data_IF_468148719463
#
_entry.id   IF_468148719463
#
_cell.length_a   1.000
_cell.length_b   1.000
_cell.length_c   1.000
_cell.angle_alpha   90.00
_cell.angle_beta   90.00
_cell.angle_gamma   90.00
#
_symmetry.space_group_name_H-M   'P 1'
#
loop_
_entity.id
_entity.type
_entity.pdbx_description
1 polymer ?
#
# COMPACT_ATOMS: atom_id res chain seq x y z
N UNK A 1 58.12 -16.94 31.15
CA UNK A 1 56.99 -16.44 31.31
C UNK A 1 56.69 -15.89 29.53
N UNK A 2 55.65 -16.83 28.88
CA UNK A 2 55.46 -16.54 27.68
C UNK A 2 53.74 -16.37 27.80
N UNK A 3 53.11 -15.20 27.53
CA UNK A 3 52.06 -14.72 27.41
C UNK A 3 51.43 -14.93 26.10
N UNK A 4 50.82 -15.75 26.27
CA UNK A 4 50.22 -16.75 25.18
C UNK A 4 48.69 -15.73 24.34
N UNK A 5 49.06 -14.93 23.40
CA UNK A 5 48.17 -14.17 22.58
C UNK A 5 47.01 -14.76 22.25
N UNK A 6 45.84 -15.24 22.68
CA UNK A 6 44.37 -15.81 21.97
C UNK A 6 44.32 -14.55 21.61
N UNK A 7 44.75 -14.42 20.25
CA UNK A 7 43.71 -13.23 19.80
C UNK A 7 42.54 -14.69 19.13
N UNK A 8 41.47 -14.18 19.54
CA UNK A 8 40.12 -14.85 18.95
C UNK A 8 39.90 -14.32 17.25
N UNK A 9 40.35 -14.91 16.23
CA UNK A 9 40.01 -14.38 15.39
C UNK A 9 38.25 -14.32 14.96
N UNK A 10 38.06 -13.40 15.01
CA UNK A 10 36.67 -12.79 14.58
C UNK A 10 36.25 -13.48 13.09
N UNK A 11 35.73 -14.62 13.02
CA UNK A 11 35.29 -14.81 12.14
C UNK A 11 34.47 -13.99 11.09
N UNK A 12 35.03 -13.09 10.09
CA UNK A 12 34.05 -12.04 9.31
C UNK A 12 33.17 -13.51 8.43
N UNK A 13 31.60 -12.88 9.00
CA UNK A 13 30.65 -13.70 8.50
C UNK A 13 30.63 -13.32 7.08
N UNK A 14 31.12 -14.19 6.23
CA UNK A 14 30.76 -14.23 4.59
C UNK A 14 29.30 -13.73 4.24
N UNK A 15 29.27 -12.14 3.85
CA UNK A 15 27.52 -12.37 3.24
C UNK A 15 27.52 -12.93 1.96
N UNK A 16 26.75 -13.88 2.14
CA UNK A 16 26.43 -14.29 0.96
C UNK A 16 24.69 -13.65 0.72
N UNK A 17 24.83 -13.79 -0.72
CA UNK A 17 24.09 -12.92 -1.21
C UNK A 17 23.61 -14.26 -2.80
N UNK A 18 21.86 -14.24 -3.15
CA UNK A 18 21.10 -15.01 -4.00
C UNK A 18 21.29 -14.44 -5.54
N UNK A 19 20.78 -12.94 -5.32
CA UNK A 19 20.85 -12.28 -6.30
C UNK A 19 22.02 -12.06 -7.64
N UNK A 20 21.96 -11.94 -9.15
CA UNK A 20 22.99 -11.25 -9.61
C UNK A 20 23.91 -12.20 -10.03
N UNK A 21 23.31 -13.63 -9.58
CA UNK A 21 24.51 -14.92 -10.68
C UNK A 21 22.90 -15.92 -10.95
N UNK A 22 23.59 -16.60 -11.59
CA UNK A 22 22.61 -17.78 -12.13
C UNK A 22 23.37 -19.04 -11.33
N UNK A 23 24.60 -18.62 -10.72
CA UNK A 23 25.11 -20.06 -10.35
C UNK A 23 25.10 -20.32 -8.72
N UNK A 24 25.61 -20.61 -7.84
CA UNK A 24 25.84 -20.62 -6.59
C UNK A 24 25.66 -19.52 -5.78
N UNK A 25 24.84 -19.50 -4.88
CA UNK A 25 25.46 -18.21 -3.98
C UNK A 25 26.74 -17.67 -3.77
N UNK A 26 26.87 -16.44 -4.23
CA UNK A 26 28.22 -16.11 -3.79
C UNK A 26 28.49 -14.63 -2.84
N UNK A 27 30.00 -14.52 -2.45
CA UNK A 27 29.89 -13.15 -1.23
C UNK A 27 29.70 -11.99 -2.04
N UNK A 28 29.23 -10.67 -1.85
CA UNK A 28 28.88 -9.69 -1.81
C UNK A 28 30.05 -9.31 -2.70
N UNK A 29 31.40 -9.19 -1.93
CA UNK A 29 32.67 -8.87 -2.54
C UNK A 29 32.71 -9.20 -4.17
N UNK A 30 32.27 -10.52 -4.60
CA UNK A 30 32.97 -11.28 -5.93
C UNK A 30 31.71 -10.85 -6.64
N UNK A 31 30.58 -10.11 -6.13
CA UNK A 31 29.46 -9.55 -7.52
C UNK A 31 30.13 -8.79 -8.43
N UNK A 32 30.01 -8.80 -9.51
CA UNK A 32 30.51 -7.89 -10.53
C UNK A 32 29.78 -6.78 -10.83
N UNK A 33 28.44 -6.81 -9.82
CA UNK A 33 27.61 -5.51 -9.68
C UNK A 33 27.35 -5.29 -8.63
N UNK A 34 26.98 -3.61 -7.96
CA UNK A 34 26.61 -3.22 -6.33
C UNK A 34 25.37 -3.68 -6.13
N UNK A 35 25.15 -4.62 -5.37
CA UNK A 35 24.04 -5.35 -4.00
C UNK A 35 24.54 -4.93 -2.91
N UNK A 36 23.16 -4.05 -1.80
CA UNK A 36 23.37 -3.74 -0.99
C UNK A 36 22.64 -4.95 -0.07
N UNK A 37 23.11 -5.44 0.94
CA UNK A 37 22.57 -6.03 2.11
C UNK A 37 22.22 -5.66 3.32
N UNK A 38 21.00 -6.03 3.47
CA UNK A 38 20.25 -5.65 4.52
C UNK A 38 19.64 -6.32 5.49
N UNK A 39 20.52 -6.78 6.33
CA UNK A 39 19.77 -7.81 7.70
C UNK A 39 18.72 -7.49 8.36
N UNK A 40 18.10 -9.12 8.65
CA UNK A 40 16.36 -8.52 8.90
C UNK A 40 16.31 -8.15 10.48
N UNK A 41 17.90 -8.33 11.28
CA UNK A 41 17.89 -7.89 12.48
C UNK A 41 18.06 -6.19 12.57
N UNK A 42 18.11 -5.66 11.81
CA UNK A 42 18.60 -4.31 11.11
C UNK A 42 16.92 -3.48 11.05
N UNK A 43 16.35 -4.22 10.06
CA UNK A 43 15.15 -3.99 10.00
C UNK A 43 14.24 -3.95 11.15
N UNK A 44 14.26 -5.10 12.08
CA UNK A 44 13.60 -5.35 13.10
C UNK A 44 13.41 -4.16 14.20
N UNK A 45 14.90 -3.29 14.19
CA UNK A 45 15.37 -2.28 15.14
C UNK A 45 14.85 -0.78 14.31
N UNK A 46 14.21 -1.06 13.50
CA UNK A 46 14.08 0.52 12.89
C UNK A 46 13.03 0.82 13.09
N UNK A 47 12.81 1.90 13.31
CA UNK A 47 11.68 2.91 14.37
C UNK A 47 10.07 2.74 13.81
N UNK A 48 10.23 1.85 12.54
CA UNK A 48 9.01 2.26 11.63
C UNK A 48 7.96 1.11 11.46
N UNK A 49 6.79 0.83 11.16
CA UNK A 49 6.92 -1.21 11.16
C UNK A 49 6.33 -1.18 9.75
N UNK A 50 6.20 -0.15 8.69
CA UNK A 50 5.96 -0.27 7.18
C UNK A 50 7.39 -0.45 6.31
N UNK A 51 7.47 -1.63 5.54
CA UNK A 51 8.98 -1.79 4.73
C UNK A 51 9.46 -0.67 4.50
N UNK A 52 8.77 -0.45 3.27
CA UNK A 52 8.96 0.81 2.54
C UNK A 52 9.98 1.84 3.28
N UNK A 53 9.11 2.13 4.67
CA UNK A 53 10.25 3.07 5.23
C UNK A 53 11.06 2.77 6.20
N UNK A 54 11.31 1.51 6.44
CA UNK A 54 12.61 0.77 6.87
C UNK A 54 13.73 0.95 6.06
N UNK A 55 13.58 0.63 4.62
CA UNK A 55 14.24 0.35 3.86
C UNK A 55 14.87 1.48 3.10
N UNK A 56 13.79 2.91 3.52
CA UNK A 56 14.34 3.94 2.90
C UNK A 56 15.71 4.83 3.24
N UNK A 57 15.97 4.33 4.73
CA UNK A 57 17.61 4.81 5.17
C UNK A 57 18.38 3.60 4.59
N UNK A 58 18.55 2.41 4.26
CA UNK A 58 19.37 2.03 3.89
C UNK A 58 19.53 1.33 2.57
N UNK A 59 18.68 1.51 1.20
CA UNK A 59 18.27 1.80 0.18
C UNK A 59 18.36 3.12 -0.46
N UNK A 60 19.51 4.08 -0.97
CA UNK A 60 19.45 5.24 -1.32
C UNK A 60 18.68 5.26 -2.25
N UNK A 61 18.70 4.57 -3.84
CA UNK A 61 17.81 4.47 -4.85
C UNK A 61 16.44 4.32 -4.37
N UNK A 62 15.81 3.74 -3.50
CA UNK A 62 14.30 3.79 -3.20
C UNK A 62 13.57 4.53 -3.10
N UNK A 63 12.69 4.82 -3.65
CA UNK A 63 11.68 6.16 -3.88
C UNK A 63 10.59 5.41 -2.91
N UNK A 64 10.22 6.01 -2.09
CA UNK A 64 9.34 6.06 -0.97
C UNK A 64 7.99 6.91 -1.35
N UNK A 65 6.47 6.71 -1.86
CA UNK A 65 5.58 7.21 -1.81
C UNK A 65 4.41 6.82 -1.03
N UNK A 66 3.67 8.29 -0.56
CA UNK A 66 2.42 7.72 0.63
C UNK A 66 1.35 7.81 0.11
N UNK A 67 0.71 8.20 -1.46
CA UNK A 67 -0.09 8.55 -1.98
C UNK A 67 -1.20 9.09 -1.24
N UNK A 68 -1.44 10.09 -0.90
CA UNK A 68 -2.12 10.38 0.51
C UNK A 68 -3.75 11.05 -0.10
N UNK A 69 -3.55 11.11 -0.81
CA UNK A 69 -5.08 11.27 -2.18
C UNK A 69 -4.83 10.77 -3.10
N UNK A 70 -5.31 9.64 -3.64
CA UNK A 70 -5.46 8.96 -4.61
C UNK A 70 -6.23 8.20 -4.93
N UNK A 71 -6.95 7.31 -5.72
CA UNK A 71 -7.70 6.52 -6.21
C UNK A 71 -7.98 5.14 -5.52
N UNK A 72 -6.96 4.16 -6.01
CA UNK A 72 -7.13 3.14 -5.31
C UNK A 72 -5.15 2.83 -4.52
N UNK A 73 -4.39 3.69 -5.14
CA UNK A 73 -3.32 3.74 -5.11
C UNK A 73 -2.55 3.91 -3.89
N UNK A 74 -3.27 4.21 -2.82
CA UNK A 74 -3.06 4.16 -1.51
C UNK A 74 -2.99 3.40 -0.80
N UNK A 75 -3.77 2.11 -1.32
CA UNK A 75 -3.71 0.79 -0.70
C UNK A 75 -2.64 0.03 -0.83
N UNK A 76 -2.07 -0.24 -1.80
CA UNK A 76 -1.09 -0.83 -1.82
C UNK A 76 0.16 0.30 -1.86
N UNK A 77 1.40 -0.76 -1.72
CA UNK A 77 2.96 -0.41 -1.43
C UNK A 77 3.93 -0.79 -2.38
N UNK A 78 4.01 -0.63 -3.52
CA UNK A 78 4.94 -1.31 -4.37
C UNK A 78 6.06 -0.53 -4.39
N UNK A 79 7.70 -1.38 -4.41
CA UNK A 79 8.65 -0.56 -4.57
C UNK A 79 8.70 0.15 -5.38
N UNK A 80 9.74 1.56 -5.47
CA UNK A 80 10.05 2.03 -6.77
C UNK A 80 11.71 2.09 -6.84
N UNK A 81 12.46 1.58 -7.11
CA UNK A 81 13.70 2.19 -7.69
C UNK A 81 14.01 2.93 -8.49
N UNK A 82 15.47 4.02 -8.58
CA UNK A 82 15.90 4.72 -9.15
C UNK A 82 14.93 6.06 -10.06
N UNK A 83 13.82 6.10 -9.19
CA UNK A 83 12.58 7.04 -10.20
C UNK A 83 11.91 6.56 -11.44
N UNK A 84 11.86 5.44 -11.02
CA UNK A 84 11.54 4.89 -12.61
C UNK A 84 10.03 3.65 -11.58
N UNK A 85 9.13 3.47 -12.39
CA UNK A 85 7.58 2.88 -12.18
C UNK A 85 8.08 1.57 -11.55
N UNK A 86 7.08 1.00 -10.78
CA UNK A 86 6.97 -0.07 -9.94
C UNK A 86 7.28 -1.12 -10.43
N UNK A 87 6.50 -0.96 -12.11
CA UNK A 87 6.59 -2.14 -12.88
C UNK A 87 8.01 -2.50 -13.47
N UNK A 88 9.01 -1.38 -13.35
CA UNK A 88 10.71 -1.79 -13.23
C UNK A 88 10.87 -2.02 -12.44
N UNK A 89 10.89 -2.47 -11.10
CA UNK A 89 11.28 -3.07 -10.04
C UNK A 89 10.83 -4.28 -9.67
N UNK A 90 11.84 -5.71 -10.27
CA UNK A 90 11.47 -6.45 -9.85
C UNK A 90 11.91 -7.09 -8.34
N UNK A 91 10.46 -7.86 -7.61
CA UNK A 91 10.64 -8.16 -6.59
C UNK A 91 10.52 -9.59 -6.18
N UNK A 92 11.17 -10.69 -6.11
CA UNK A 92 11.54 -11.99 -5.48
C UNK A 92 11.65 -11.66 -3.52
N UNK A 93 11.16 -13.05 -3.93
CA UNK A 93 10.88 -13.72 -2.16
C UNK A 93 11.70 -15.47 -2.40
N UNK A 94 12.55 -15.37 -2.02
CA UNK A 94 13.76 -16.63 -2.19
C UNK A 94 14.10 -16.94 -3.09
N UNK A 95 14.16 -15.81 -4.28
CA UNK A 95 14.57 -15.73 -5.74
C UNK A 95 13.44 -15.89 -6.38
N UNK A 96 12.35 -16.79 -5.80
CA UNK A 96 11.09 -16.45 -6.90
C UNK A 96 10.25 -15.17 -6.92
N UNK A 97 9.87 -14.68 -8.28
CA UNK A 97 8.93 -13.73 -8.75
C UNK A 97 7.52 -13.59 -7.96
N UNK A 98 7.68 -12.24 -7.02
CA UNK A 98 6.30 -12.12 -6.51
C UNK A 98 5.26 -11.46 -7.52
N UNK A 99 4.03 -12.33 -6.97
CA UNK A 99 3.10 -11.85 -8.24
C UNK A 99 2.66 -10.38 -7.44
N UNK A 100 1.68 -9.83 -8.66
CA UNK A 100 1.68 -8.73 -8.31
C UNK A 100 0.38 -8.41 -7.74
N UNK A 101 -0.04 -7.23 -7.12
CA UNK A 101 -1.07 -5.94 -6.28
C UNK A 101 -1.69 -5.97 -7.46
N UNK A 102 -3.41 -6.28 -6.88
CA UNK A 102 -4.43 -6.56 -7.56
C UNK A 102 -4.67 -4.81 -8.12
N UNK A 103 -4.52 -4.31 -7.53
CA UNK A 103 -4.50 -2.33 -7.87
C UNK A 103 -3.37 -1.99 -8.78
N UNK A 104 -4.02 -1.22 -9.90
CA UNK A 104 -3.35 -0.29 -11.10
C UNK A 104 -3.51 0.84 -10.79
N UNK A 105 -2.39 1.68 -10.58
CA UNK A 105 -2.67 2.93 -10.07
C UNK A 105 -2.70 4.05 -11.23
N UNK A 106 -4.29 4.44 -10.71
CA UNK A 106 -4.97 5.52 -11.90
C UNK A 106 -4.59 6.68 -10.94
N UNK A 107 -4.73 7.95 -11.37
CA UNK A 107 -5.18 8.79 -11.10
C UNK A 107 -4.37 9.03 -9.33
N UNK A 108 -3.44 10.14 -9.27
CA UNK A 108 -2.72 10.58 -8.17
C UNK A 108 -1.68 9.36 -7.82
N UNK A 109 -1.24 8.21 -8.64
CA UNK A 109 -0.63 7.29 -8.76
C UNK A 109 1.20 7.99 -8.43
N UNK A 110 1.01 8.43 -9.21
CA UNK A 110 2.61 10.01 -9.52
C UNK A 110 3.64 9.04 -10.39
N UNK A 111 4.58 8.71 -10.10
CA UNK A 111 5.53 7.76 -10.59
C UNK A 111 4.76 6.50 -11.30
N UNK A 112 3.95 6.15 -10.47
CA UNK A 112 3.30 4.92 -10.55
C UNK A 112 1.91 4.73 -11.50
N UNK A 113 1.39 5.72 -12.16
CA UNK A 113 0.63 6.23 -12.88
C UNK A 113 0.52 4.87 -13.83
N UNK A 114 -0.62 4.10 -14.29
CA UNK A 114 -0.65 3.32 -14.93
C UNK A 114 0.21 1.82 -14.71
N UNK A 115 1.03 1.79 -13.03
CA UNK A 115 1.47 0.62 -12.81
C UNK A 115 0.84 -0.51 -11.97
N UNK A 116 1.44 -1.39 -12.20
CA UNK A 116 0.54 -2.99 -11.48
C UNK A 116 1.80 -3.55 -10.53
N UNK A 117 2.71 -2.66 -9.61
CA UNK A 117 3.60 -3.26 -9.04
C UNK A 117 3.15 -4.61 -7.65
N UNK A 118 4.07 -5.47 -7.39
CA UNK A 118 3.84 -6.04 -6.09
C UNK A 118 3.32 -5.30 -5.35
N UNK A 119 2.58 -6.13 -3.77
CA UNK A 119 2.52 -5.44 -2.54
C UNK A 119 3.97 -5.48 -1.57
N UNK A 120 5.03 -4.92 -1.41
CA UNK A 120 5.91 -4.98 -0.05
C UNK A 120 5.76 -4.91 1.46
N UNK A 121 4.03 -4.15 1.61
CA UNK A 121 3.72 -4.45 2.82
C UNK A 121 3.16 -5.38 3.43
N UNK A 122 3.00 -6.24 2.84
CA UNK A 122 2.65 -7.13 3.03
C UNK A 122 3.74 -8.62 3.83
N UNK A 123 5.31 -8.19 3.87
CA UNK A 123 6.21 -9.10 3.74
C UNK A 123 6.44 -8.07 5.17
N UNK A 124 6.84 -8.92 6.55
CA UNK A 124 6.95 -8.20 7.83
C UNK A 124 8.34 -8.95 8.08
N UNK A 125 9.29 -7.99 8.33
CA UNK A 125 10.30 -7.59 8.77
C UNK A 125 10.58 -8.84 9.97
N UNK A 126 10.06 -9.33 10.53
CA UNK A 126 9.74 -10.42 11.67
C UNK A 126 9.98 -11.83 10.99
N UNK A 127 9.59 -12.02 9.38
CA UNK A 127 10.29 -13.00 8.82
C UNK A 127 11.40 -13.22 7.70
N UNK A 128 11.89 -11.89 7.72
CA UNK A 128 13.35 -11.99 6.62
C UNK A 128 14.38 -12.20 7.59
N UNK A 129 15.34 -13.17 6.81
CA UNK A 129 16.96 -12.96 7.67
C UNK A 129 17.62 -11.79 6.90
N UNK A 130 17.28 -11.48 5.43
CA UNK A 130 17.77 -10.17 4.48
C UNK A 130 17.37 -9.72 3.66
N UNK A 131 17.70 -8.59 3.39
CA UNK A 131 16.83 -8.44 1.62
C UNK A 131 18.05 -7.46 1.10
N UNK A 132 18.23 -7.87 -0.33
CA UNK A 132 19.47 -7.79 -1.06
C UNK A 132 18.49 -6.74 -2.18
N UNK A 133 19.32 -6.16 -2.50
CA UNK A 133 19.06 -4.61 -3.02
C UNK A 133 20.28 -4.89 -4.29
N UNK A 134 20.06 -5.34 -5.46
CA UNK A 134 20.53 -5.39 -6.83
C UNK A 134 20.09 -4.16 -7.89
N UNK A 135 21.03 -2.78 -7.54
CA UNK A 135 20.72 -1.32 -7.82
C UNK A 135 21.29 -1.28 -9.19
N UNK A 136 21.26 -2.58 -10.37
CA UNK A 136 21.69 -1.85 -11.42
C UNK A 136 20.34 -2.67 -12.17
N UNK A 137 20.14 -2.23 -13.94
CA UNK A 137 19.67 -2.98 -15.04
C UNK A 137 19.80 -4.46 -15.20
N UNK A 138 19.43 -5.27 -14.40
CA UNK A 138 19.58 -6.50 -14.34
C UNK A 138 18.51 -7.35 -15.35
N UNK A 139 17.88 -6.36 -16.10
CA UNK A 139 17.26 -6.99 -17.57
C UNK A 139 17.50 -8.07 -18.47
N UNK A 140 18.54 -8.33 -18.83
CA UNK A 140 19.51 -8.95 -19.42
C UNK A 140 19.53 -10.75 -18.44
N UNK A 141 19.46 -10.57 -17.40
CA UNK A 141 19.14 -11.72 -16.47
C UNK A 141 17.94 -11.84 -16.20
N UNK A 142 17.36 -11.16 -15.72
CA UNK A 142 15.64 -11.40 -14.80
C UNK A 142 14.61 -10.79 -15.63
N UNK A 143 14.41 -10.00 -17.10
CA UNK A 143 13.60 -9.77 -17.89
C UNK A 143 13.31 -8.15 -17.66
N UNK A 144 12.60 -7.81 -18.58
CA UNK A 144 11.98 -6.19 -18.45
C UNK A 144 11.77 -5.76 -17.07
N UNK A 145 10.90 -6.30 -16.13
CA UNK A 145 10.65 -5.98 -14.64
C UNK A 145 12.07 -5.47 -14.13
N UNK A 146 13.16 -6.09 -14.51
CA UNK A 146 14.05 -5.63 -13.83
C UNK A 146 15.20 -4.51 -14.10
N UNK A 147 14.64 -3.49 -14.73
CA UNK A 147 15.42 -2.22 -15.41
C UNK A 147 15.69 -1.36 -14.37
N UNK A 148 15.12 -1.38 -13.27
CA UNK A 148 15.42 -0.48 -12.66
C UNK A 148 16.32 -1.08 -11.43
N UNK A 149 16.16 -2.63 -11.08
CA UNK A 149 16.76 -3.42 -10.01
C UNK A 149 16.06 -4.77 -9.86
N UNK A 150 16.61 -5.20 -8.41
CA UNK A 150 16.00 -6.32 -8.09
C UNK A 150 15.71 -6.36 -6.49
N UNK A 151 15.23 -6.43 -6.11
CA UNK A 151 14.91 -6.80 -4.29
C UNK A 151 14.63 -8.22 -3.96
N UNK A 152 15.46 -9.13 -3.46
CA UNK A 152 15.08 -10.03 -3.12
C UNK A 152 15.17 -10.43 -1.48
N UNK A 153 13.51 -10.38 -0.77
CA UNK A 153 13.16 -11.10 -0.05
C UNK A 153 13.37 -12.17 0.77
N UNK A 154 14.46 -11.89 1.35
CA UNK A 154 15.14 -13.57 2.07
C UNK A 154 14.46 -14.15 3.16
N UNK A 155 14.03 -15.27 3.42
CA UNK A 155 13.05 -15.25 4.17
C UNK A 155 13.88 -16.43 5.94
N UNK A 156 13.50 -16.01 6.67
CA UNK A 156 14.61 -17.33 8.06
C UNK A 156 14.31 -18.29 7.69
N UNK A 157 15.23 -18.86 7.75
CA UNK A 157 15.55 -20.80 8.08
C UNK A 157 15.73 -21.68 8.73
N UNK A 158 15.76 -20.54 9.93
CA UNK A 158 16.32 -21.10 10.99
C UNK A 158 14.85 -22.16 11.82
N UNK A 159 15.63 -23.52 11.97
CA UNK A 159 15.23 -24.61 12.87
C UNK A 159 15.16 -24.35 14.13
N UNK A 160 14.86 -23.81 15.15
CA UNK A 160 14.85 -23.58 16.61
C UNK A 160 15.18 -21.89 16.90
N UNK A 161 14.78 -21.91 18.11
CA UNK A 161 14.40 -20.16 18.12
C UNK A 161 13.14 -20.04 18.14
N UNK A 162 13.21 -18.46 18.12
CA UNK A 162 12.19 -17.79 17.94
C UNK A 162 12.33 -15.91 18.68
N UNK A 163 11.65 -15.20 18.29
CA UNK A 163 11.62 -13.64 18.66
C UNK A 163 9.60 -13.15 18.72
N UNK A 164 9.45 -12.87 19.89
CA UNK A 164 8.87 -12.04 19.66
C UNK A 164 8.65 -10.16 20.69
N UNK A 165 7.84 -9.73 19.51
CA UNK A 165 8.29 -7.87 19.66
C UNK A 165 6.91 -7.47 19.72
N UNK A 166 6.57 -6.55 20.16
CA UNK A 166 5.57 -5.56 20.45
C UNK A 166 6.15 -4.52 20.47
N UNK A 167 5.40 -3.07 19.63
CA UNK A 167 6.02 -1.83 19.33
C UNK A 167 4.77 -1.15 19.27
N UNK A 168 4.80 0.61 20.23
CA UNK A 168 4.20 1.51 20.28
C UNK A 168 4.47 2.42 20.22
N UNK A 169 3.87 3.62 18.72
CA UNK A 169 4.50 4.53 18.37
C UNK A 169 3.55 5.81 17.84
N UNK A 170 3.77 6.77 18.21
CA UNK A 170 3.08 7.93 17.56
C UNK A 170 4.06 9.10 17.21
N UNK A 171 3.43 9.99 16.33
CA UNK A 171 3.86 10.97 16.09
C UNK A 171 4.11 12.58 16.54
N UNK A 172 5.23 13.20 16.49
CA UNK A 172 5.28 14.41 17.69
C UNK A 172 4.15 15.60 17.37
N UNK A 173 3.76 15.45 16.24
CA UNK A 173 2.83 15.71 16.43
C UNK A 173 0.91 15.33 16.71
N UNK A 174 0.97 14.36 17.71
CA UNK A 174 0.15 13.93 18.26
C UNK A 174 -1.10 13.35 17.68
N UNK A 175 -0.65 12.32 16.48
CA UNK A 175 -1.26 11.52 15.50
C UNK A 175 -0.53 10.21 15.12
N UNK A 176 -1.49 9.41 14.46
CA UNK A 176 -0.46 8.15 13.96
C UNK A 176 0.01 7.18 14.50
N UNK A 177 -0.81 7.43 15.66
CA UNK A 177 -0.39 5.82 16.69
C UNK A 177 -0.62 4.68 16.12
N UNK A 178 0.36 4.10 16.10
CA UNK A 178 0.79 2.60 15.52
C UNK A 178 0.71 1.56 16.66
N UNK A 179 0.34 0.34 16.57
CA UNK A 179 0.68 -0.63 17.51
C UNK A 179 0.82 -1.84 16.31
N UNK A 180 2.13 -2.65 17.20
CA UNK A 180 2.24 -3.63 16.02
C UNK A 180 2.46 -5.07 17.27
N UNK A 181 2.09 -5.95 16.69
CA UNK A 181 2.67 -6.92 17.79
C UNK A 181 3.59 -8.21 16.05
N UNK A 182 4.58 -8.64 16.73
CA UNK A 182 5.20 -9.56 15.74
C UNK A 182 6.26 -10.62 16.24
N UNK A 183 5.94 -11.51 15.41
CA UNK A 183 7.06 -12.72 15.95
C UNK A 183 7.64 -13.70 14.88
N UNK A 184 8.80 -14.70 15.38
CA UNK A 184 8.65 -15.37 14.55
C UNK A 184 9.26 -17.08 15.13
N UNK A 185 8.76 -18.47 14.96
CA UNK A 185 9.42 -19.11 15.59
C UNK A 185 9.68 -20.82 14.44
N UNK A 186 11.18 -20.69 14.84
CA UNK A 186 12.10 -22.08 13.89
C UNK A 186 11.94 -23.08 14.29
N UNK A 187 10.98 -24.25 14.11
CA UNK A 187 10.83 -25.96 14.23
C UNK A 187 11.77 -26.48 13.40
N UNK A 188 12.17 -27.63 13.81
CA UNK A 188 13.00 -28.72 13.38
C UNK A 188 11.83 -29.17 11.93
N UNK A 189 12.09 -29.49 10.97
CA UNK A 189 11.24 -30.54 9.83
C UNK A 189 11.71 -31.94 9.86
N UNK A 190 11.88 -33.13 10.71
CA UNK A 190 12.92 -34.00 10.66
C UNK A 190 14.04 -33.68 11.37
N UNK A 191 14.70 -34.44 11.15
CA UNK A 191 16.37 -34.37 11.68
C UNK A 191 17.43 -33.14 10.59
N UNK A 192 16.54 -33.24 9.07
CA UNK A 192 17.35 -32.30 8.17
C UNK A 192 16.64 -31.68 7.32
N UNK A 193 15.41 -31.21 8.04
CA UNK A 193 14.84 -29.70 7.31
C UNK A 193 14.28 -28.44 8.74
N UNK A 194 13.65 -27.81 8.02
CA UNK A 194 13.24 -27.04 9.00
C UNK A 194 11.34 -26.60 8.58
N UNK A 195 11.11 -25.61 9.65
CA UNK A 195 9.93 -25.05 9.43
C UNK A 195 10.27 -23.48 10.27
N UNK A 196 10.08 -22.30 9.65
CA UNK A 196 9.93 -21.15 9.91
C UNK A 196 8.97 -20.68 9.84
N UNK A 197 7.97 -20.36 10.93
CA UNK A 197 6.54 -19.52 11.09
C UNK A 197 6.68 -17.80 11.06
N UNK A 198 6.35 -17.03 10.51
CA UNK A 198 6.62 -15.50 11.02
C UNK A 198 4.83 -15.24 10.95
N UNK A 199 4.59 -14.23 12.32
CA UNK A 199 3.28 -13.59 11.89
C UNK A 199 3.42 -12.29 12.36
N UNK A 200 2.70 -11.32 12.15
CA UNK A 200 2.32 -9.87 12.39
C UNK A 200 1.00 -9.69 12.38
N UNK A 201 0.64 -8.88 13.08
CA UNK A 201 -0.53 -7.92 13.54
C UNK A 201 -0.37 -6.42 14.05
N UNK A 202 -1.00 -5.88 13.06
CA UNK A 202 -0.36 -4.28 13.04
C UNK A 202 -1.88 -2.92 12.73
N UNK A 203 -2.29 -2.29 13.50
CA UNK A 203 -3.18 -1.26 13.61
C UNK A 203 -2.09 0.16 13.55
N UNK A 204 -2.81 1.15 12.39
CA UNK A 204 -1.83 2.54 12.36
C UNK A 204 -3.18 3.63 12.22
N UNK A 205 -3.31 4.41 13.39
CA UNK A 205 -4.01 5.42 12.47
C UNK A 205 -3.25 6.51 11.42
N UNK A 206 -4.51 7.22 10.90
CA UNK A 206 -4.27 8.20 10.13
C UNK A 206 -3.30 9.50 10.25
N UNK A 207 -2.52 9.97 9.21
CA UNK A 207 -1.78 11.04 9.74
C UNK A 207 -2.81 12.24 8.89
N UNK A 208 -2.72 13.55 9.47
CA UNK A 208 -2.60 14.97 8.81
C UNK A 208 -1.39 15.80 8.95
N UNK A 209 -0.83 15.94 7.94
CA UNK A 209 -0.20 17.11 7.66
C UNK A 209 -0.14 18.49 6.88
N UNK A 210 -1.98 18.55 7.01
CA UNK A 210 -2.62 19.63 5.69
C UNK A 210 -2.86 21.03 6.77
N UNK A 211 -3.04 21.88 5.86
CA UNK A 211 -4.12 22.91 5.80
C UNK A 211 -4.62 23.05 5.15
N UNK A 212 -5.57 24.72 6.02
CA UNK A 212 -7.05 24.74 5.47
C UNK A 212 -6.78 24.75 3.71
N UNK A 213 -7.65 24.24 2.81
CA UNK A 213 -7.53 24.40 1.86
C UNK A 213 -8.28 26.24 1.25
N UNK A 214 -7.51 27.04 0.59
CA UNK A 214 -8.21 28.65 0.06
C UNK A 214 -9.33 28.21 -0.08
N UNK A 215 -10.08 27.55 -1.21
CA UNK A 215 -11.30 27.39 -1.99
C UNK A 215 -12.55 27.05 -0.42
N UNK A 216 -11.96 26.22 0.36
CA UNK A 216 -12.58 25.80 1.76
C UNK A 216 -12.45 27.43 2.76
N UNK A 217 -11.34 27.80 3.20
CA UNK A 217 -11.18 28.98 3.65
C UNK A 217 -12.09 30.22 3.53
N UNK A 218 -11.95 30.67 2.48
CA UNK A 218 -12.99 31.47 1.14
C UNK A 218 -14.36 31.19 1.82
N UNK A 219 -15.32 30.13 1.50
CA UNK A 219 -16.07 29.57 1.81
C UNK A 219 -16.52 29.72 3.64
N UNK A 220 -15.76 29.29 4.78
CA UNK A 220 -15.67 29.89 5.70
C UNK A 220 -15.54 31.43 6.36
N UNK A 221 -14.69 32.24 5.71
CA UNK A 221 -15.08 33.77 5.71
C UNK A 221 -16.07 34.24 5.15
N UNK A 222 -16.31 33.92 4.37
CA UNK A 222 -17.80 34.06 3.60
C UNK A 222 -19.38 33.54 4.17
N UNK A 223 -18.89 33.55 5.29
CA UNK A 223 -20.16 32.87 6.55
C UNK A 223 -20.29 31.47 6.61
N UNK A 224 -20.09 30.88 5.70
CA UNK A 224 -20.31 28.87 6.05
C UNK A 224 -20.03 28.43 6.65
N UNK A 225 -20.50 28.12 8.06
CA UNK A 225 -19.93 27.87 8.69
C UNK A 225 -20.20 26.20 9.08
N UNK A 226 -20.70 25.38 8.05
CA UNK A 226 -20.80 23.93 7.86
C UNK A 226 -19.72 23.66 7.18
N UNK A 227 -18.78 24.28 6.49
CA UNK A 227 -17.79 23.64 5.84
C UNK A 227 -16.49 23.48 7.50
N UNK A 228 -15.85 22.64 6.52
CA UNK A 228 -15.10 21.99 7.78
C UNK A 228 -13.84 22.47 8.26
N UNK A 229 -12.91 22.68 9.35
CA UNK A 229 -12.15 23.64 9.57
C UNK A 229 -10.71 22.88 9.15
N UNK A 230 -10.69 21.29 8.51
CA UNK A 230 -9.51 21.15 7.13
C UNK A 230 -10.77 20.15 6.76
N UNK A 231 -10.63 20.88 5.40
CA UNK A 231 -11.91 20.52 4.53
C UNK A 231 -10.89 19.08 3.87
N UNK A 232 -9.83 19.01 3.40
CA UNK A 232 -9.03 17.65 2.98
C UNK A 232 -7.84 17.47 3.67
N UNK A 233 -7.90 16.01 3.99
CA UNK A 233 -6.44 15.77 4.85
C UNK A 233 -5.44 15.14 4.16
N UNK A 234 -4.19 15.55 3.87
CA UNK A 234 -2.92 15.11 3.67
C UNK A 234 -2.24 14.88 4.26
N UNK A 235 -2.14 12.99 4.49
CA UNK A 235 -1.64 12.15 5.60
C UNK A 235 -1.66 10.82 4.84
N UNK A 236 -1.42 9.90 5.90
CA UNK A 236 -0.92 8.43 5.62
C UNK A 236 -2.20 7.95 6.30
N UNK A 237 -2.82 7.22 4.71
CA UNK A 237 -3.74 6.35 5.51
C UNK A 237 -3.85 5.60 6.81
N UNK A 238 -5.10 5.42 6.89
CA UNK A 238 -5.35 4.10 8.58
C UNK A 238 -5.31 2.69 8.02
N UNK A 239 -4.63 2.37 8.76
CA UNK A 239 -4.43 0.85 8.46
C UNK A 239 -4.94 -0.02 9.62
N UNK A 240 -5.99 -0.83 9.68
CA UNK A 240 -6.70 -1.55 10.04
C UNK A 240 -6.45 -2.87 10.23
N UNK A 241 -6.54 -3.85 11.40
CA UNK A 241 -6.50 -5.50 11.36
C UNK A 241 -5.52 -6.05 10.20
N UNK A 242 -4.51 -5.08 9.85
CA UNK A 242 -3.06 -5.73 9.38
C UNK A 242 -2.85 -7.08 9.71
N UNK A 243 -3.30 -8.62 9.92
CA UNK A 243 -2.75 -9.70 9.77
C UNK A 243 -2.12 -9.97 8.58
N UNK A 244 -0.63 -10.23 8.47
CA UNK A 244 0.20 -10.90 7.79
C UNK A 244 0.79 -12.39 8.45
N UNK A 245 0.73 -13.42 7.91
CA UNK A 245 1.28 -15.02 8.23
C UNK A 245 2.58 -14.72 7.33
N UNK A 246 3.15 -15.89 7.69
CA UNK A 246 4.17 -16.10 6.43
C UNK A 246 4.98 -17.82 7.24
N UNK A 247 4.95 -18.66 6.18
CA UNK A 247 6.03 -19.42 6.09
C UNK A 247 7.13 -19.44 5.57
N UNK A 248 8.22 -20.45 6.13
CA UNK A 248 9.26 -20.75 5.31
C UNK A 248 9.34 -22.39 6.13
N UNK A 249 10.11 -23.60 4.61
CA UNK A 249 10.54 -24.64 4.77
C UNK A 249 11.55 -24.97 3.91
N UNK A 250 12.32 -25.49 4.84
CA UNK A 250 12.92 -26.73 3.96
C UNK A 250 13.43 -28.32 3.98
N UNK A 251 13.58 -29.09 3.15
CA UNK A 251 13.95 -30.56 3.81
C UNK A 251 15.25 -31.07 2.80
N UNK A 252 16.11 -31.58 3.47
CA UNK A 252 17.52 -32.01 2.96
C UNK A 252 16.87 -33.35 2.35
N UNK A 253 16.86 -33.63 0.97
CA UNK A 253 16.71 -35.00 0.20
C UNK A 253 18.26 -35.82 0.17
N UNK A 254 18.88 -35.23 0.61
CA UNK A 254 20.02 -36.02 0.68
C UNK A 254 20.86 -35.95 -1.43
N UNK A 255 21.77 -36.48 -1.57
CA UNK A 255 22.34 -36.37 -3.04
C UNK A 255 22.10 -34.61 -3.41
N UNK A 256 22.87 -34.06 -2.33
CA UNK A 256 22.92 -32.12 -3.08
C UNK A 256 21.39 -31.78 -3.31
N UNK A 257 20.41 -32.12 -2.79
CA UNK A 257 19.16 -32.13 -3.41
C UNK A 257 18.22 -31.97 -2.19
N UNK A 258 17.52 -30.77 -2.57
CA UNK A 258 16.39 -29.98 -1.48
C UNK A 258 15.01 -29.47 -2.10
N UNK A 259 14.03 -29.96 -0.77
CA UNK A 259 12.35 -29.80 -1.34
C UNK A 259 12.25 -27.94 -0.48
N UNK A 260 11.42 -27.83 -0.65
CA UNK A 260 11.15 -26.03 -0.40
C UNK A 260 9.56 -25.89 -0.81
N UNK A 261 9.55 -25.05 0.31
CA UNK A 261 8.05 -24.68 0.32
C UNK A 261 7.87 -23.23 1.13
N UNK A 262 7.58 -22.13 0.40
CA UNK A 262 7.40 -20.58 1.07
C UNK A 262 5.81 -19.88 1.00
N UNK A 263 5.50 -19.44 1.41
CA UNK A 263 3.98 -18.62 1.10
C UNK A 263 3.63 -18.10 2.25
N UNK A 264 2.33 -16.79 1.99
CA UNK A 264 1.78 -16.26 3.10
C UNK A 264 0.57 -15.98 2.97
N UNK A 265 -0.26 -15.99 3.97
CA UNK A 265 -1.49 -14.68 4.15
C UNK A 265 -1.70 -13.74 4.63
N UNK A 266 -2.18 -12.74 4.12
CA UNK A 266 -2.38 -11.15 4.61
C UNK A 266 -3.74 -10.80 4.39
N UNK A 267 -3.97 -9.63 5.15
CA UNK A 267 -5.37 -9.38 5.14
C UNK A 267 -5.14 -7.50 5.90
N UNK A 268 -5.81 -6.91 5.53
CA UNK A 268 -5.90 -5.66 6.15
C UNK A 268 -6.85 -4.70 5.31
N UNK A 269 -7.34 -3.93 6.55
CA UNK A 269 -8.37 -2.68 6.12
C UNK A 269 -6.98 -1.44 6.05
N UNK A 270 -7.68 -1.03 4.78
CA UNK A 270 -6.84 0.63 4.52
C UNK A 270 -8.14 1.75 4.56
N UNK A 271 -8.03 2.66 4.65
CA UNK A 271 -9.22 3.38 4.55
C UNK A 271 -8.00 5.03 4.33
N UNK A 272 -8.14 5.60 3.04
CA UNK A 272 -7.40 6.68 2.76
C UNK A 272 -8.26 8.44 2.51
N UNK A 273 -7.58 9.20 2.53
CA UNK A 273 -8.16 10.74 1.92
C UNK A 273 -8.75 10.58 0.90
N UNK A 274 -9.60 11.61 0.15
CA UNK A 274 -9.84 11.89 -1.37
C UNK A 274 -10.54 13.28 -1.24
N UNK A 275 -10.46 14.11 -2.24
CA UNK A 275 -10.35 15.01 -2.80
C UNK A 275 -11.69 16.08 -2.33
N UNK A 276 -11.77 16.87 -1.59
CA UNK A 276 -12.91 18.07 -1.25
C UNK A 276 -13.89 18.24 -2.40
N UNK A 277 -15.25 18.34 -2.26
CA UNK A 277 -15.99 18.56 -2.90
C UNK A 277 -16.74 19.95 -2.92
N UNK A 278 -16.48 20.54 -3.19
CA UNK A 278 -16.59 22.06 -2.71
C UNK A 278 -17.81 22.71 -3.19
N UNK A 279 -19.09 22.99 -2.23
CA UNK A 279 -20.35 23.28 -2.67
C UNK A 279 -21.03 24.10 -3.50
N UNK A 280 -20.27 24.86 -3.69
CA UNK A 280 -20.27 25.44 -5.02
C UNK A 280 -20.40 24.82 -6.47
N UNK A 281 -18.40 24.76 -6.48
CA UNK A 281 -17.80 24.16 -7.66
C UNK A 281 -18.17 22.64 -8.51
N UNK A 282 -18.74 21.73 -7.36
CA UNK A 282 -18.19 20.61 -7.57
C UNK A 282 -19.33 20.26 -8.98
N UNK A 283 -18.92 20.15 -10.00
CA UNK A 283 -19.75 19.56 -11.14
C UNK A 283 -20.32 18.27 -10.99
N UNK A 284 -21.54 18.38 -11.14
CA UNK A 284 -22.53 17.26 -11.06
C UNK A 284 -23.34 16.77 -9.81
N UNK A 285 -22.85 17.79 -8.50
CA UNK A 285 -23.40 17.93 -7.60
C UNK A 285 -24.08 19.32 -7.04
N UNK A 286 -23.10 20.32 -7.12
CA UNK A 286 -23.53 21.65 -6.66
C UNK A 286 -23.75 22.20 -7.95
N UNK A 287 -22.81 22.21 -8.90
CA UNK A 287 -23.05 23.22 -9.69
C UNK A 287 -23.18 22.64 -11.25
N UNK A 288 -23.70 22.93 -12.55
CA UNK A 288 -23.68 22.81 -13.60
C UNK A 288 -22.61 23.21 -14.63
N UNK A 289 -22.16 24.35 -14.27
CA UNK A 289 -21.46 25.61 -14.99
C UNK A 289 -20.31 26.14 -14.26
N UNK A 290 -19.72 25.47 -13.75
CA UNK A 290 -18.65 25.43 -12.88
C UNK A 290 -18.84 26.59 -11.60
N UNK A 291 -19.99 26.85 -10.66
CA UNK A 291 -20.27 27.68 -9.64
C UNK A 291 -21.35 28.84 -10.26
N UNK A 292 -21.29 29.36 -11.10
CA UNK A 292 -21.78 30.28 -11.44
C UNK A 292 -23.18 30.32 -11.17
N UNK A 293 -24.19 29.15 -10.91
CA UNK A 293 -25.29 28.69 -10.64
C UNK A 293 -25.52 27.46 -9.96
N UNK A 294 -26.28 27.37 -8.88
CA UNK A 294 -26.42 26.29 -8.07
C UNK A 294 -27.33 25.20 -9.15
N UNK A 295 -26.93 23.57 -8.88
CA UNK A 295 -27.50 22.87 -9.93
C UNK A 295 -29.08 22.14 -8.94
N UNK A 296 -29.72 22.66 -9.62
CA UNK A 296 -31.19 22.38 -8.90
C UNK A 296 -32.02 21.33 -9.83
N UNK A 297 -32.08 20.45 -8.76
CA UNK A 297 -33.24 19.37 -9.49
C UNK A 297 -34.54 19.31 -9.49
N UNK A 298 -35.38 19.44 -10.66
CA UNK A 298 -36.88 19.15 -10.44
C UNK A 298 -37.23 17.68 -10.56
N UNK A 299 -38.03 17.91 -9.12
CA UNK A 299 -38.92 16.34 -9.22
C UNK A 299 -40.30 16.28 -9.79
N UNK A 300 -40.63 17.11 -10.47
CA UNK A 300 -41.73 17.41 -11.01
C UNK A 300 -41.18 17.04 -12.73
N UNK A 301 -40.36 17.12 -13.19
CA UNK A 301 -39.97 17.42 -14.71
C UNK A 301 -39.86 15.90 -14.95
N UNK A 302 -40.67 15.52 -16.08
CA UNK A 302 -41.05 14.33 -16.88
C UNK A 302 -40.03 14.59 -17.87
N UNK A 303 -39.84 14.15 -19.09
CA UNK A 303 -39.59 14.17 -20.17
C UNK A 303 -40.30 15.16 -21.14
N UNK A 304 -39.30 16.35 -21.76
CA UNK A 304 -40.80 17.05 -22.28
C UNK A 304 -41.29 17.91 -21.87
N UNK A 305 -41.60 17.78 -20.27
CA UNK A 305 -42.16 19.04 -19.33
C UNK A 305 -40.88 20.28 -19.15
N UNK A 306 -42.34 21.17 -18.99
CA UNK A 306 -41.07 22.67 -18.74
C UNK A 306 -40.96 22.48 -17.56
N UNK A 307 -39.70 23.33 -17.31
CA UNK A 307 -38.77 23.19 -15.71
C UNK A 307 -39.62 24.19 -15.10
N UNK A 308 -40.12 23.66 -13.83
CA UNK A 308 -40.57 24.15 -12.36
C UNK A 308 -39.54 25.03 -11.44
N UNK A 309 -38.54 25.08 -11.24
CA UNK A 309 -36.94 25.09 -10.66
C UNK A 309 -36.27 26.35 -11.23
N UNK A 310 -36.73 27.32 -10.73
CA UNK A 310 -36.14 28.50 -11.65
C UNK A 310 -34.21 28.31 -11.16
N UNK A 311 -32.96 28.71 -12.14
CA UNK A 311 -32.13 28.78 -11.67
C UNK A 311 -31.87 29.56 -10.69
N UNK A 312 -30.89 29.75 -9.82
CA UNK A 312 -30.61 30.54 -8.53
C UNK A 312 -29.04 30.56 -8.62
N UNK A 313 -28.45 31.78 -8.87
CA UNK A 313 -27.09 32.44 -9.06
C UNK A 313 -26.54 32.50 -7.19
N UNK A 314 -25.20 31.75 -7.42
CA UNK A 314 -24.24 31.79 -6.15
C UNK A 314 -23.52 32.97 -5.94
N UNK A 315 -24.16 33.53 -5.14
CA UNK A 315 -23.94 35.40 -4.33
C UNK A 315 -23.24 34.92 -3.03
N UNK A 316 -23.43 34.18 -2.29
CA UNK A 316 -23.02 33.68 -1.23
C UNK A 316 -21.95 32.97 -0.59
N UNK A 317 -21.43 32.92 0.58
CA UNK A 317 -20.14 31.36 1.29
C UNK A 317 -21.75 30.90 1.23
N UNK A 318 -22.70 30.94 1.77
CA UNK A 318 -23.87 29.32 2.13
C UNK A 318 -25.07 29.71 1.36
N UNK A 319 -24.98 29.22 0.41
CA UNK A 319 -26.44 29.52 -0.33
C UNK A 319 -28.22 28.96 0.25
N UNK A 320 -27.63 28.58 1.07
CA UNK A 320 -28.97 28.50 2.04
C UNK A 320 -29.60 29.77 2.64
N UNK A 321 -28.74 30.56 2.57
CA UNK A 321 -28.94 31.70 3.31
C UNK A 321 -29.48 33.25 2.59
N UNK A 322 -29.60 32.68 0.54
CA UNK A 322 -29.70 33.81 -0.41
C UNK A 322 -31.00 33.88 -0.42
N UNK A 323 -31.39 35.07 -0.76
CA UNK A 323 -33.05 35.67 -0.62
C UNK A 323 -33.41 35.03 -1.82
N UNK A 324 -32.97 34.85 -2.56
CA UNK A 324 -33.18 33.86 -4.10
C UNK A 324 -33.46 32.46 -4.03
N UNK A 325 -32.36 31.37 -3.40
CA UNK A 325 -32.43 30.52 -3.02
C UNK A 325 -33.96 30.00 -2.21
N UNK A 326 -34.14 31.14 -1.16
CA UNK A 326 -35.02 30.67 -0.16
C UNK A 326 -36.53 30.89 -0.65
N UNK A 327 -36.73 31.88 -1.83
CA UNK A 327 -38.06 32.33 -2.48
C UNK A 327 -38.08 31.21 -3.47
N UNK A 328 -37.20 30.55 -4.17
CA UNK A 328 -37.05 29.94 -5.51
C UNK A 328 -37.34 28.50 -5.48
N UNK A 329 -36.48 27.87 -4.34
CA UNK A 329 -36.01 26.78 -4.09
C UNK A 329 -36.15 25.82 -2.98
N UNK A 330 -35.82 26.73 -1.52
CA UNK A 330 -36.32 26.22 -0.27
C UNK A 330 -37.95 26.08 0.00
N UNK A 331 -38.73 26.50 -0.64
CA UNK A 331 -39.75 26.49 -0.25
C UNK A 331 -41.05 26.00 -1.49
N UNK A 332 -40.43 25.29 -2.36
CA UNK A 332 -40.70 24.32 -3.26
C UNK A 332 -40.85 23.06 -3.60
N UNK A 333 -41.48 22.19 -3.14
CA UNK A 333 -41.51 21.16 -2.43
C UNK A 333 -41.25 20.03 -3.92
N UNK A 334 -40.91 20.53 -5.32
CA UNK A 334 -40.65 20.05 -6.25
C UNK A 334 -39.26 20.33 -6.49
N UNK A 335 -38.58 21.09 -5.85
CA UNK A 335 -36.91 22.09 -6.31
C UNK A 335 -36.29 20.95 -4.61
N UNK A 336 -34.98 20.67 -5.17
CA UNK A 336 -33.98 19.90 -4.42
C UNK A 336 -32.68 20.30 -4.81
N UNK A 337 -31.96 20.50 -3.86
CA UNK A 337 -30.49 20.62 -3.93
C UNK A 337 -29.47 20.33 -3.15
N UNK A 338 -28.33 19.41 -3.47
CA UNK A 338 -27.36 19.10 -2.24
C UNK A 338 -26.69 20.17 -1.49
N UNK A 339 -26.82 21.29 -1.55
CA UNK A 339 -26.56 22.27 -0.36
C UNK A 339 -27.86 22.43 0.47
N UNK A 340 -28.57 21.44 0.49
CA UNK A 340 -29.83 21.61 1.85
C UNK A 340 -29.60 20.05 2.66
N UNK A 341 -28.77 19.27 2.31
CA UNK A 341 -28.19 18.07 2.43
C UNK A 341 -26.71 18.18 3.07
N UNK A 342 -25.93 18.70 2.44
CA UNK A 342 -24.81 19.11 2.96
C UNK A 342 -24.00 20.50 2.29
N UNK A 343 -24.20 21.09 3.05
CA UNK A 343 -24.24 22.65 3.08
C UNK A 343 -22.99 23.27 2.76
N UNK A 344 -22.09 22.64 3.68
CA UNK A 344 -20.41 22.67 3.39
C UNK A 344 -19.10 21.63 2.52
N UNK A 345 -20.52 21.09 1.42
CA UNK A 345 -19.23 20.17 0.99
C UNK A 345 -19.18 19.08 1.72
N UNK A 346 -18.08 18.09 1.15
CA UNK A 346 -17.99 16.80 1.35
C UNK A 346 -16.70 16.33 0.95
N UNK A 347 -15.70 15.51 1.83
CA UNK A 347 -14.85 14.88 1.36
C UNK A 347 -14.81 13.33 1.47
N UNK A 348 -14.53 12.67 0.89
CA UNK A 348 -15.10 11.52 0.06
C UNK A 348 -13.65 10.72 1.28
N UNK A 349 -14.22 9.26 1.72
CA UNK A 349 -12.60 8.26 1.92
C UNK A 349 -12.71 7.61 1.41
N UNK A 350 -11.68 7.06 0.47
CA UNK A 350 -11.41 5.80 -0.06
C UNK A 350 -10.73 4.69 0.27
N UNK A 351 -11.30 3.31 0.20
CA UNK A 351 -10.68 2.33 1.11
C UNK A 351 -11.04 1.17 0.99
N UNK A 352 -10.73 -0.05 0.99
CA UNK A 352 -10.72 -1.32 0.89
C UNK A 352 -10.26 -2.14 1.83
N UNK A 353 -10.36 -3.61 2.03
CA UNK A 353 -10.02 -4.55 2.61
C UNK A 353 -9.07 -5.52 1.13
N UNK A 354 -7.90 -5.48 1.81
CA UNK A 354 -6.55 -6.34 0.73
C UNK A 354 -6.42 -7.38 1.54
N UNK A 355 -7.01 -8.20 0.39
CA UNK A 355 -6.15 -9.68 0.70
C UNK A 355 -5.05 -10.37 0.01
N UNK A 356 -3.92 -10.99 0.58
CA UNK A 356 -3.09 -11.67 -0.35
C UNK A 356 -2.41 -12.91 0.12
N UNK A 357 -2.35 -13.97 -0.62
CA UNK A 357 -1.83 -15.13 -0.48
C UNK A 357 -0.90 -15.69 -1.80
N UNK A 358 0.00 -16.19 -1.23
CA UNK A 358 1.13 -17.06 -2.50
C UNK A 358 1.64 -18.00 -1.32
N UNK A 359 1.90 -19.34 -2.36
CA UNK A 359 2.14 -20.73 -2.01
C UNK A 359 2.88 -20.57 -3.50
N UNK A 360 4.88 -21.22 -3.10
CA UNK A 360 5.74 -21.63 -3.69
C UNK A 360 6.11 -23.17 -3.37
N UNK A 361 6.15 -23.85 -4.10
CA UNK A 361 6.79 -25.23 -3.77
C UNK A 361 7.52 -25.47 -4.88
N UNK A 362 9.09 -25.92 -4.51
CA UNK A 362 9.90 -27.09 -5.13
C UNK A 362 11.03 -27.52 -4.95
N UNK A 363 11.38 -28.01 -5.74
CA UNK A 363 13.01 -28.79 -5.49
C UNK A 363 14.08 -27.97 -6.37
N UNK A 364 15.23 -27.91 -5.77
CA UNK A 364 16.50 -27.76 -5.94
C UNK A 364 17.60 -28.82 -6.09
N UNK A 365 18.89 -28.82 -6.15
CA UNK A 365 19.70 -29.61 -6.53
C UNK A 365 20.81 -29.38 -7.19
N UNK A 366 21.95 -30.48 -7.18
CA UNK A 366 22.73 -30.49 -8.16
C UNK A 366 23.02 -32.12 -8.42
N UNK A 367 23.20 -32.18 -9.67
CA UNK A 367 23.23 -33.59 -10.48
C UNK A 367 24.88 -34.47 -10.74
N UNK A 368 24.94 -35.04 -10.37
CA UNK A 368 26.49 -35.78 -10.66
C UNK A 368 27.32 -35.14 -11.52
N UNK A 369 26.67 -34.79 -12.55
CA UNK A 369 27.92 -34.08 -13.95
C UNK A 369 27.57 -32.58 -13.56
N UNK A 370 27.52 -31.88 -12.04
CA UNK A 370 27.45 -30.77 -11.80
C UNK A 370 26.62 -29.72 -12.22
N UNK A 371 25.61 -30.13 -12.40
CA UNK A 371 24.12 -29.14 -13.53
C UNK A 371 23.57 -28.92 -12.14
N UNK A 372 23.40 -27.33 -11.79
CA UNK A 372 22.20 -27.42 -10.88
C UNK A 372 20.95 -27.27 -11.74
N UNK A 373 19.95 -27.69 -11.17
CA UNK A 373 18.93 -27.55 -11.19
C UNK A 373 17.51 -27.05 -10.00
N UNK A 374 16.63 -26.54 -10.63
CA UNK A 374 16.03 -25.75 -9.50
C UNK A 374 14.05 -26.43 -10.24
N UNK A 375 12.99 -26.97 -9.94
CA UNK A 375 11.85 -27.02 -10.55
C UNK A 375 10.92 -26.16 -9.46
N UNK A 376 10.26 -25.28 -9.80
CA UNK A 376 9.16 -24.85 -8.90
C UNK A 376 7.85 -24.43 -9.69
N UNK A 377 7.11 -24.55 -8.89
CA UNK A 377 5.19 -23.88 -9.15
C UNK A 377 5.15 -22.70 -8.33
N UNK A 378 4.84 -21.83 -8.58
CA UNK A 378 3.86 -20.94 -7.62
C UNK A 378 2.77 -20.35 -7.89
N UNK A 379 2.10 -19.39 -7.45
CA UNK A 379 0.47 -19.23 -6.88
C UNK A 379 0.41 -18.21 -6.31
N UNK A 380 -0.25 -17.32 -7.03
CA UNK A 380 -0.11 -16.00 -5.76
C UNK A 380 -1.45 -15.39 -6.26
N UNK A 381 -2.33 -14.71 -5.41
CA UNK A 381 -3.75 -14.08 -5.49
C UNK A 381 -3.61 -12.66 -4.47
N UNK A 382 -3.78 -11.95 -5.42
CA UNK A 382 -4.24 -10.56 -4.63
C UNK A 382 -5.95 -10.04 -4.84
N UNK A 383 -6.16 -9.34 -3.71
CA UNK A 383 -7.80 -8.88 -3.85
C UNK A 383 -7.85 -7.94 -3.19
N UNK A 384 -8.49 -6.84 -3.88
CA UNK A 384 -8.83 -5.79 -3.44
C UNK A 384 -10.05 -5.70 -3.22
N UNK A 385 -11.11 -4.96 -2.10
CA UNK A 385 -12.44 -5.32 -2.07
C UNK A 385 -12.93 -3.73 -1.66
N UNK A 386 -13.15 -2.59 -2.78
CA UNK A 386 -13.26 -1.01 -2.73
C UNK A 386 -14.68 -0.56 -1.94
N UNK A 387 -14.41 0.28 -0.87
CA UNK A 387 -15.21 1.49 0.03
C UNK A 387 -15.09 2.61 -0.16
N UNK A 388 -16.16 2.93 -0.70
CA UNK A 388 -15.66 5.34 -0.71
C UNK A 388 -16.66 5.58 0.06
N UNK A 389 -16.58 5.80 0.81
CA UNK A 389 -17.33 6.52 2.34
C UNK A 389 -17.46 7.80 2.43
N UNK A 390 -18.56 8.59 3.00
CA UNK A 390 -19.08 9.95 2.92
C UNK A 390 -18.65 10.64 1.61
N UNK A 391 -19.46 9.60 0.84
CA UNK A 391 -19.95 10.38 -0.85
C UNK A 391 -21.41 10.63 -1.45
N UNK A 392 -21.91 10.49 -2.70
CA UNK A 392 -22.96 10.50 -2.97
C UNK A 392 -23.13 9.70 -4.84
N UNK A 393 -24.29 9.63 -4.73
CA UNK A 393 -24.44 9.69 -6.26
C UNK A 393 -25.70 10.69 -6.76
N UNK A 394 -25.48 11.53 -7.56
CA UNK A 394 -26.23 12.97 -7.39
C UNK A 394 -27.54 12.34 -8.44
N UNK A 395 -27.00 10.98 -9.23
CA UNK A 395 -28.82 10.73 -9.91
C UNK A 395 -29.45 10.27 -8.98
N UNK A 396 -29.55 9.79 -8.17
CA UNK A 396 -30.56 9.59 -6.84
C UNK A 396 -31.12 10.41 -6.29
N UNK A 397 -30.76 11.89 -6.11
CA UNK A 397 -30.79 13.21 -5.35
C UNK A 397 -30.86 12.45 -4.30
N UNK A 398 -31.76 13.21 -3.20
CA UNK A 398 -31.58 13.02 -1.74
C UNK A 398 -32.07 11.86 -1.02
N UNK A 399 -32.31 10.77 -2.03
CA UNK A 399 -32.37 9.24 -1.63
C UNK A 399 -31.06 8.41 -1.96
N UNK A 400 -29.76 9.46 -1.78
CA UNK A 400 -28.56 8.64 -2.29
C UNK A 400 -28.37 8.16 -1.22
N UNK A 401 -27.56 6.70 -0.94
CA UNK A 401 -26.70 6.48 0.53
C UNK A 401 -25.22 7.23 0.22
N UNK A 402 -24.85 7.77 1.29
CA UNK A 402 -23.29 8.01 1.52
C UNK A 402 -22.43 7.15 1.60
N UNK A 403 -22.55 5.75 1.92
CA UNK A 403 -21.13 4.83 1.47
C UNK A 403 -21.34 4.48 0.24
N UNK A 404 -20.64 3.51 -0.09
CA UNK A 404 -20.58 2.80 -1.48
C UNK A 404 -19.78 1.50 -1.45
N UNK A 405 -19.61 0.24 -1.82
CA UNK A 405 -18.95 -0.90 -2.18
C UNK A 405 -19.08 -1.11 -3.56
N UNK A 406 -18.36 -0.72 -4.64
CA UNK A 406 -18.31 -0.46 -5.77
C UNK A 406 -17.67 -1.69 -6.56
N UNK A 407 -16.80 -2.80 -5.74
CA UNK A 407 -16.93 -4.04 -6.11
C UNK A 407 -15.39 -4.13 -5.61
N UNK A 408 -15.01 -5.51 -6.31
CA UNK A 408 -13.78 -5.84 -5.64
C UNK A 408 -12.78 -6.09 -7.52
N UNK A 409 -11.09 -6.05 -7.06
CA UNK A 409 -10.64 -6.53 -8.30
C UNK A 409 -9.38 -7.53 -7.59
N UNK A 410 -8.90 -8.40 -8.29
CA UNK A 410 -8.45 -9.26 -8.43
C UNK A 410 -7.29 -9.65 -9.15
N UNK A 411 -6.03 -10.11 -8.97
CA UNK A 411 -4.85 -10.34 -10.01
C UNK A 411 -4.67 -11.57 -9.10
N UNK A 412 -4.64 -12.84 -10.10
CA UNK A 412 -3.99 -13.96 -9.84
C UNK A 412 -2.22 -14.42 -11.11
N UNK A 413 -1.50 -15.06 -10.69
CA UNK A 413 -0.62 -15.52 -10.94
C UNK A 413 -0.07 -16.79 -10.86
N UNK A 414 0.01 -17.37 -11.97
CA UNK A 414 0.90 -19.16 -11.75
C UNK A 414 1.80 -19.19 -12.43
#
# INVERSE_FOLDING_TARGET
AAEGDNAKAEKSIEKIVVVGSRGAPRSVNDSPVPIDLIGGEELSRGGNTDMLELLKGSVPSLNVHTNPISDAASLVKPANLRGLSSDSTLILVNGKRRHRASVIALLGGGINDGAQGPDISVIPAAALKQVEVLRDGAAAQYGSDAIAGVMNFVLKDDADGGSLTARYGSYYEGDGDTMEVSGNVGMPLTKDGFVNLSFQYKNADATSRSVQRPDAAGLIAAGNTAVSDLAQIWGSPEVNDDITIFVNSGLDLGNDSEAYMFGNFSERDVRGGFYFRNPHTRGGVYSGDGGESILIADKAQSEGADRTCLAVPITTGNVLTQPDYIANVANNDNCFSFNEMIPGGFTPNFGGNIVDTSLTVGTKGEMDNGVMYDFSGSIGRNTSSYVIYNTLNASLGAETPRDFEPGKHTQLEK
#
